data_IF_125259074845
#
_entry.id   IF_125259074845
#
_cell.length_a   1.000
_cell.length_b   1.000
_cell.length_c   1.000
_cell.angle_alpha   90.00
_cell.angle_beta   90.00
_cell.angle_gamma   90.00
#
_symmetry.space_group_name_H-M   'P 1'
#
loop_
_entity.id
_entity.type
_entity.pdbx_description
1 polymer ?
#
# COMPACT_ATOMS: atom_id res chain seq x y z
N UNK A 1 -17.27 15.75 14.14
CA UNK A 1 -17.93 14.21 14.40
C UNK A 1 -18.07 13.68 13.36
N UNK A 2 -18.05 12.69 13.61
CA UNK A 2 -17.65 11.52 11.97
C UNK A 2 -19.57 11.55 11.55
N UNK A 3 -19.78 11.85 10.43
CA UNK A 3 -21.26 11.52 9.78
C UNK A 3 -21.92 10.14 9.87
N UNK A 4 -23.10 10.36 10.62
CA UNK A 4 -23.62 9.18 10.59
C UNK A 4 -24.49 9.13 9.87
N UNK A 5 -25.10 8.49 8.41
CA UNK A 5 -26.03 8.07 7.63
C UNK A 5 -26.66 6.95 7.86
N UNK A 6 -27.54 6.80 6.95
CA UNK A 6 -28.39 5.25 6.99
C UNK A 6 -28.28 4.82 5.34
N UNK A 7 -28.33 3.27 5.48
CA UNK A 7 -28.67 3.10 4.02
C UNK A 7 -29.35 3.21 3.07
N UNK A 8 -29.63 3.64 2.36
CA UNK A 8 -31.12 3.98 1.64
C UNK A 8 -31.79 3.09 0.72
N UNK A 9 -30.57 2.72 0.24
CA UNK A 9 -30.41 1.36 -1.52
C UNK A 9 -29.60 0.69 -1.29
N UNK A 10 -29.78 -0.63 -1.74
CA UNK A 10 -28.51 -1.43 -2.17
C UNK A 10 -28.51 -1.89 -3.55
N UNK A 11 -27.52 -2.17 -4.26
CA UNK A 11 -28.23 -1.94 -6.18
C UNK A 11 -26.48 -2.97 -6.53
N UNK A 12 -26.55 -4.20 -6.09
CA UNK A 12 -25.37 -5.29 -6.62
C UNK A 12 -23.74 -3.87 -5.43
N UNK A 13 -22.75 -4.02 -6.14
CA UNK A 13 -21.64 -3.29 -5.11
C UNK A 13 -21.86 -1.56 -4.95
N UNK A 14 -22.81 -1.20 -5.41
CA UNK A 14 -23.21 0.01 -5.06
C UNK A 14 -24.21 0.45 -4.16
N UNK A 15 -24.61 1.03 -3.17
CA UNK A 15 -24.76 1.82 -2.14
C UNK A 15 -25.19 3.44 -1.75
N UNK A 16 -26.35 3.33 -1.63
CA UNK A 16 -26.94 4.76 -1.82
C UNK A 16 -27.33 5.19 -0.30
N UNK A 17 -27.07 5.69 0.50
CA UNK A 17 -26.81 6.33 1.88
C UNK A 17 -27.33 7.79 1.62
N UNK A 18 -28.52 8.21 2.54
CA UNK A 18 -29.25 9.36 3.26
C UNK A 18 -28.77 9.98 4.52
N UNK A 19 -28.89 10.63 4.80
CA UNK A 19 -28.64 11.72 6.08
C UNK A 19 -26.84 11.85 6.46
N UNK A 20 -26.23 12.03 5.39
CA UNK A 20 -24.51 11.45 4.63
C UNK A 20 -24.64 13.85 4.45
N UNK A 21 -25.41 14.34 5.21
CA UNK A 21 -24.86 15.72 5.09
C UNK A 21 -23.53 16.19 5.07
N UNK A 22 -22.84 16.86 4.27
CA UNK A 22 -21.24 17.15 4.69
C UNK A 22 -20.51 15.83 4.11
N UNK A 23 -20.93 14.90 4.12
CA UNK A 23 -20.29 14.14 3.24
C UNK A 23 -18.93 14.41 2.02
N UNK A 24 -18.08 14.35 1.45
CA UNK A 24 -17.13 14.49 0.56
C UNK A 24 -16.95 13.51 -0.55
N UNK A 25 -16.77 14.17 -1.81
CA UNK A 25 -16.75 12.99 -3.01
C UNK A 25 -15.17 12.54 -2.91
N UNK A 26 -14.90 10.61 -3.22
CA UNK A 26 -14.02 10.11 -2.91
C UNK A 26 -13.61 9.80 -1.52
N UNK A 27 -14.58 10.64 -0.29
CA UNK A 27 -14.36 10.26 0.99
C UNK A 27 -14.52 8.51 1.69
N UNK A 28 -13.50 8.22 1.74
CA UNK A 28 -13.42 6.83 2.46
C UNK A 28 -14.89 6.20 3.72
N UNK A 29 -15.83 5.80 3.53
CA UNK A 29 -16.72 5.03 4.65
C UNK A 29 -17.09 3.83 4.61
N UNK A 30 -17.54 3.26 5.95
CA UNK A 30 -17.79 2.19 6.85
C UNK A 30 -19.22 1.78 6.50
N UNK A 31 -19.53 1.03 5.92
CA UNK A 31 -20.63 0.69 5.72
C UNK A 31 -21.40 -0.87 6.11
N UNK A 32 -22.62 -0.39 6.65
CA UNK A 32 -23.59 -1.77 7.04
C UNK A 32 -23.09 -1.93 8.88
N UNK A 33 -23.24 -2.71 9.21
CA UNK A 33 -23.04 -3.27 11.20
C UNK A 33 -21.55 -4.07 10.48
N UNK A 34 -21.31 -4.74 9.49
CA UNK A 34 -19.92 -5.44 9.23
C UNK A 34 -18.60 -4.19 8.85
N UNK A 35 -19.38 -2.60 8.83
CA UNK A 35 -18.13 -1.59 8.02
C UNK A 35 -17.60 -2.17 7.32
N UNK A 36 -18.46 -2.34 6.29
CA UNK A 36 -17.48 -2.64 4.90
C UNK A 36 -17.09 -1.59 4.27
N UNK A 37 -15.83 -1.19 3.81
CA UNK A 37 -15.12 -0.54 3.43
C UNK A 37 -16.05 0.22 1.77
N UNK A 38 -16.19 1.52 1.61
CA UNK A 38 -16.37 1.50 0.65
C UNK A 38 -15.79 3.34 0.55
N UNK A 39 -15.87 3.34 -0.94
CA UNK A 39 -16.21 5.38 -1.14
C UNK A 39 -17.31 5.55 -1.97
N UNK A 40 -16.85 6.90 -1.29
CA UNK A 40 -18.08 7.95 -2.00
C UNK A 40 -18.19 8.16 -3.60
N UNK A 41 -18.34 7.91 -4.02
CA UNK A 41 -18.29 8.23 -5.97
C UNK A 41 -19.43 9.05 -6.20
N UNK A 42 -20.60 9.75 -5.69
CA UNK A 42 -21.37 11.03 -5.94
C UNK A 42 -21.87 11.08 -4.67
N UNK A 43 -22.06 12.36 -4.56
CA UNK A 43 -22.82 13.25 -3.65
C UNK A 43 -23.90 14.41 -4.35
N UNK A 44 -25.10 13.74 -3.72
CA UNK A 44 -26.52 14.55 -4.17
C UNK A 44 -27.23 15.12 -2.89
N UNK A 45 -27.15 16.24 -2.72
CA UNK A 45 -27.89 16.71 -1.91
C UNK A 45 -27.48 16.46 0.07
N UNK A 46 -28.62 15.81 0.47
CA UNK A 46 -28.15 15.04 1.51
C UNK A 46 -28.01 13.29 1.57
N UNK A 47 -28.01 12.76 0.00
CA UNK A 47 -27.44 11.35 -0.21
C UNK A 47 -26.18 11.51 -0.86
N UNK A 48 -25.66 9.94 -0.49
CA UNK A 48 -24.20 10.07 -1.67
C UNK A 48 -24.65 8.35 -1.97
N UNK A 49 -23.58 8.38 -2.93
CA UNK A 49 -23.54 6.61 -3.84
C UNK A 49 -22.45 6.52 -3.37
N UNK A 50 -22.24 5.55 -3.31
CA UNK A 50 -21.04 4.53 -2.32
C UNK A 50 -20.81 3.41 -3.46
N UNK A 51 -19.82 3.49 -3.70
CA UNK A 51 -19.03 2.31 -4.29
C UNK A 51 -18.07 1.12 -2.99
N UNK A 52 -18.97 0.23 -2.66
CA UNK A 52 -18.68 -0.70 -1.75
C UNK A 52 -17.31 -1.62 -2.68
N UNK A 53 -16.49 -1.85 -1.51
CA UNK A 53 -15.39 -2.71 -2.31
C UNK A 53 -15.53 -4.21 -1.97
N UNK A 54 -15.72 -4.34 -1.06
CA UNK A 54 -16.41 -5.51 -0.45
C UNK A 54 -17.81 -6.47 -0.72
N UNK A 55 -17.73 -7.70 -0.48
CA UNK A 55 -18.93 -8.45 -0.93
C UNK A 55 -20.10 -7.67 -0.28
N UNK A 56 -21.24 -6.81 -1.07
CA UNK A 56 -22.82 -5.92 -0.51
C UNK A 56 -24.07 -7.63 0.20
N UNK A 57 -23.43 -8.79 -0.34
CA UNK A 57 -24.67 -9.68 -0.04
C UNK A 57 -25.04 -9.61 1.45
N UNK A 58 -26.06 -9.11 1.72
CA UNK A 58 -27.04 -9.37 3.35
C UNK A 58 -26.78 -8.30 3.79
N UNK A 59 -26.09 -7.18 3.37
CA UNK A 59 -26.60 -5.13 3.73
C UNK A 59 -27.81 -4.99 3.55
N UNK A 60 -28.73 -4.44 3.94
CA UNK A 60 -30.12 -3.98 4.35
C UNK A 60 -29.81 -1.89 4.24
N UNK A 61 -31.19 -1.84 3.95
CA UNK A 61 -32.01 -0.55 3.99
C UNK A 61 -31.63 -0.44 5.93
N UNK A 62 -31.69 1.12 6.05
CA UNK A 62 -31.74 1.01 7.77
C UNK A 62 -30.10 1.12 7.95
N UNK A 63 -29.26 0.51 7.71
CA UNK A 63 -28.44 0.12 8.28
C UNK A 63 -27.03 1.02 8.51
N UNK A 64 -26.34 1.46 9.39
CA UNK A 64 -25.50 2.34 9.25
C UNK A 64 -24.44 2.93 8.61
N UNK A 65 -23.89 4.20 8.40
CA UNK A 65 -22.77 4.60 7.41
C UNK A 65 -22.18 5.60 7.84
N UNK A 66 -21.14 5.24 8.43
CA UNK A 66 -20.30 5.79 9.20
C UNK A 66 -18.98 6.63 7.85
N UNK A 67 -19.11 8.07 7.61
CA UNK A 67 -18.21 9.17 7.20
C UNK A 67 -16.78 9.27 8.11
N UNK A 68 -15.55 8.76 7.26
CA UNK A 68 -14.30 8.99 8.02
C UNK A 68 -13.97 10.21 8.04
N UNK A 69 -14.04 11.33 7.20
CA UNK A 69 -13.75 12.10 6.84
C UNK A 69 -12.89 12.40 6.35
N UNK A 70 -11.97 11.46 5.76
CA UNK A 70 -10.93 10.91 5.12
C UNK A 70 -10.90 10.53 3.75
N UNK A 71 -9.85 10.47 2.48
CA UNK A 71 -9.85 9.67 1.31
C UNK A 71 -9.09 8.39 1.45
N UNK A 72 -9.81 7.50 0.61
CA UNK A 72 -8.82 6.12 0.70
C UNK A 72 -7.49 6.41 1.00
N UNK A 73 -6.58 5.83 1.62
CA UNK A 73 -5.59 6.01 2.22
C UNK A 73 -4.65 4.94 2.30
N UNK A 74 -3.39 4.74 1.87
CA UNK A 74 -2.62 3.82 2.23
C UNK A 74 -1.22 4.14 3.23
N UNK A 75 -1.27 3.10 3.71
CA UNK A 75 0.04 3.52 5.15
C UNK A 75 1.10 3.28 4.34
N UNK A 76 2.10 4.23 4.46
CA UNK A 76 3.52 4.00 3.75
C UNK A 76 4.81 4.37 5.06
N UNK A 77 5.64 3.10 4.98
CA UNK A 77 6.49 2.91 6.45
C UNK A 77 7.28 1.53 6.12
N UNK A 78 8.53 1.33 6.86
CA UNK A 78 8.92 0.07 7.01
C UNK A 78 7.88 -1.35 7.16
N UNK A 79 8.15 -2.08 6.57
CA UNK A 79 7.35 -2.94 6.72
C UNK A 79 6.25 -3.44 5.42
N UNK A 80 6.72 -2.60 4.65
CA UNK A 80 5.83 -3.12 2.91
C UNK A 80 6.64 -4.11 2.48
N UNK A 81 8.06 -4.23 2.05
CA UNK A 81 8.94 -4.80 1.45
C UNK A 81 8.98 -6.47 2.01
N UNK A 82 8.53 -7.16 1.11
CA UNK A 82 7.83 -8.30 1.30
C UNK A 82 6.59 -9.04 1.68
N UNK A 83 5.65 -8.37 2.02
CA UNK A 83 4.90 -8.10 2.25
C UNK A 83 3.41 -8.49 0.99
N UNK A 84 3.02 -9.38 1.29
CA UNK A 84 1.61 -9.43 0.20
C UNK A 84 0.06 -8.68 0.70
N UNK A 85 -0.71 -8.12 0.10
CA UNK A 85 -1.95 -7.25 0.09
C UNK A 85 -2.40 -7.59 -0.38
N UNK A 86 -4.10 -7.07 -0.67
CA UNK A 86 -5.06 -6.97 -1.34
C UNK A 86 -5.12 -5.57 -1.79
N UNK A 87 -6.47 -5.32 -2.57
CA UNK A 87 -6.91 -4.25 -3.58
C UNK A 87 -7.12 -2.95 -2.09
N UNK A 88 -6.90 -3.14 -0.69
CA UNK A 88 -7.16 -2.26 0.04
C UNK A 88 -6.17 -2.00 0.88
N UNK A 89 -5.15 -2.77 1.00
CA UNK A 89 -3.85 -2.78 1.40
C UNK A 89 -4.26 -3.61 2.92
N UNK A 90 -4.67 -5.09 2.81
CA UNK A 90 -4.85 -5.93 4.17
C UNK A 90 -3.50 -6.96 4.22
N UNK A 91 -2.90 -7.29 4.84
CA UNK A 91 -1.81 -8.03 4.47
C UNK A 91 -2.31 -9.70 4.62
N UNK A 92 -2.30 -10.10 3.19
CA UNK A 92 -2.71 -11.61 2.93
C UNK A 92 -2.54 -12.25 4.51
N UNK A 93 -1.05 -12.36 4.73
CA UNK A 93 -0.47 -13.75 5.30
C UNK A 93 -1.13 -13.47 7.05
N UNK A 94 -0.97 -11.97 7.45
CA UNK A 94 -1.77 -12.16 8.71
C UNK A 94 -3.36 -11.90 8.72
N UNK A 95 -4.20 -12.17 7.58
CA UNK A 95 -5.44 -12.33 7.22
C UNK A 95 -5.87 -13.64 7.52
N UNK A 96 -4.98 -14.40 7.13
CA UNK A 96 -4.95 -15.97 7.17
C UNK A 96 -4.59 -16.39 8.20
N UNK A 97 -3.58 -16.27 9.14
CA UNK A 97 -3.94 -16.24 10.59
C UNK A 97 -4.94 -16.25 11.35
N UNK A 98 -5.40 -14.99 11.05
CA UNK A 98 -6.13 -14.41 12.02
C UNK A 98 -7.95 -15.78 11.77
N UNK A 99 -8.02 -15.53 10.75
CA UNK A 99 -9.76 -16.37 10.04
C UNK A 99 -9.44 -17.19 8.96
N UNK A 100 -8.63 -17.64 8.77
CA UNK A 100 -7.77 -18.45 7.93
C UNK A 100 -8.26 -18.48 6.33
N UNK A 101 -7.97 -19.24 5.32
CA UNK A 101 -7.83 -19.08 3.87
C UNK A 101 -8.83 -18.62 3.19
N UNK A 102 -10.38 -18.24 3.94
CA UNK A 102 -11.37 -17.40 3.40
C UNK A 102 -11.10 -16.07 3.91
N UNK A 103 -11.50 -15.13 2.93
CA UNK A 103 -11.57 -13.20 3.05
C UNK A 103 -12.75 -13.32 3.31
N UNK A 104 -13.08 -12.79 5.33
CA UNK A 104 -14.19 -12.47 5.89
C UNK A 104 -14.15 -10.95 5.73
N UNK A 105 -15.52 -10.57 5.49
CA UNK A 105 -16.18 -9.08 5.40
C UNK A 105 -16.24 -8.68 6.30
N UNK A 106 -15.24 -7.04 6.32
CA UNK A 106 -15.45 -6.36 7.56
C UNK A 106 -14.62 -6.23 8.40
N UNK A 107 -13.57 -7.05 8.50
CA UNK A 107 -12.07 -7.91 9.18
C UNK A 107 -11.56 -6.23 8.58
N UNK A 108 -10.75 -5.52 9.58
CA UNK A 108 -9.94 -4.71 9.32
C UNK A 108 -8.55 -4.64 10.27
N UNK A 109 -7.60 -5.20 9.67
CA UNK A 109 -5.97 -5.27 10.32
C UNK A 109 -5.39 -3.99 9.74
N UNK A 110 -4.33 -3.47 10.43
CA UNK A 110 -3.41 -2.71 9.88
C UNK A 110 -2.43 -3.00 9.02
N UNK A 111 -1.96 -2.49 8.53
CA UNK A 111 -1.31 -2.58 7.14
C UNK A 111 -0.18 -2.74 7.37
N UNK A 112 0.26 -2.18 8.39
CA UNK A 112 1.89 -2.41 9.09
C UNK A 112 1.70 -3.12 10.02
N UNK A 113 2.84 -3.55 10.75
CA UNK A 113 2.60 -4.49 12.20
C UNK A 113 3.25 -3.31 13.28
N UNK A 114 2.00 -3.36 13.96
CA UNK A 114 2.49 -1.96 14.98
C UNK A 114 3.00 -3.01 16.43
N UNK A 115 3.38 -4.30 15.92
CA UNK A 115 4.43 -4.49 17.60
C UNK A 115 5.77 -4.84 16.78
N UNK A 116 6.47 -5.08 15.87
CA UNK A 116 7.21 -5.04 15.04
C UNK A 116 8.29 -3.50 15.31
N UNK A 117 9.66 -4.20 16.10
CA UNK A 117 10.43 -2.65 16.06
C UNK A 117 11.47 -2.85 14.97
N UNK A 118 11.54 -1.37 14.42
CA UNK A 118 12.62 -0.96 13.64
C UNK A 118 13.96 -0.58 14.25
N UNK A 119 15.15 -0.49 13.71
CA UNK A 119 16.18 -0.04 14.07
C UNK A 119 16.18 1.44 13.48
N UNK A 120 15.84 2.29 14.29
CA UNK A 120 16.17 3.80 13.58
C UNK A 120 17.55 4.22 13.39
N UNK A 121 18.06 4.83 12.43
CA UNK A 121 19.07 5.29 12.34
C UNK A 121 19.15 6.85 12.47
N UNK A 122 19.44 8.14 13.28
CA UNK A 122 19.15 9.67 12.31
C UNK A 122 20.47 9.89 11.85
N UNK A 123 19.74 10.65 10.54
CA UNK A 123 21.15 11.42 9.60
C UNK A 123 21.25 12.62 9.98
N UNK A 124 20.35 13.24 10.36
CA UNK A 124 20.12 14.88 10.93
C UNK A 124 20.45 14.81 12.47
N UNK A 125 20.13 16.34 12.92
CA UNK A 125 20.19 16.59 14.32
C UNK A 125 19.18 17.59 14.67
N UNK A 126 18.47 17.89 16.08
CA UNK A 126 17.70 18.70 16.26
C UNK A 126 18.63 20.45 15.89
N UNK A 127 17.32 20.53 15.84
CA UNK A 127 17.53 22.58 15.84
C UNK A 127 17.87 23.10 14.50
N UNK A 128 17.88 21.98 13.31
CA UNK A 128 17.77 22.44 11.98
C UNK A 128 16.71 22.81 11.26
N UNK A 129 16.42 23.46 10.46
CA UNK A 129 14.82 23.40 9.29
C UNK A 129 15.05 22.77 8.20
N UNK A 130 13.56 22.23 8.37
CA UNK A 130 13.44 20.70 7.02
C UNK A 130 11.88 20.66 6.78
N UNK A 131 12.13 20.81 5.24
CA UNK A 131 11.25 20.61 4.29
C UNK A 131 11.10 18.94 4.15
N UNK A 132 9.48 18.94 3.56
CA UNK A 132 8.84 17.95 3.37
C UNK A 132 9.43 16.93 2.33
N UNK A 133 9.88 15.72 2.56
CA UNK A 133 9.99 14.73 1.50
C UNK A 133 11.98 14.41 2.27
N UNK A 134 12.38 15.23 3.17
CA UNK A 134 13.96 15.50 3.60
C UNK A 134 13.68 14.34 4.25
N UNK A 135 14.98 13.91 4.44
CA UNK A 135 15.33 12.09 5.03
C UNK A 135 16.34 12.88 6.50
N UNK A 136 15.88 11.95 7.56
CA UNK A 136 16.02 12.29 9.15
C UNK A 136 16.45 11.23 9.46
N UNK A 137 16.42 10.02 8.71
CA UNK A 137 17.00 8.76 9.23
C UNK A 137 16.84 7.64 7.86
N UNK A 138 17.35 6.73 9.04
CA UNK A 138 17.02 5.01 8.21
C UNK A 138 17.33 3.75 8.74
N UNK A 139 16.33 3.40 8.40
CA UNK A 139 15.45 2.00 8.74
C UNK A 139 16.35 0.61 7.95
N UNK A 140 16.93 -0.29 8.20
CA UNK A 140 17.39 -1.32 7.69
C UNK A 140 16.02 -1.99 7.62
N UNK A 141 15.33 -1.88 6.25
CA UNK A 141 14.33 -2.62 5.87
C UNK A 141 14.14 -4.17 5.94
N UNK A 142 15.20 -4.73 5.09
CA UNK A 142 15.85 -5.86 4.67
C UNK A 142 17.22 -6.08 4.68
N UNK A 143 18.07 -7.04 4.47
CA UNK A 143 19.47 -7.20 4.40
C UNK A 143 20.17 -6.42 3.43
N UNK A 144 19.04 -5.89 2.24
CA UNK A 144 20.06 -5.18 0.90
C UNK A 144 18.78 -3.86 0.85
N UNK A 145 17.84 -3.58 1.41
CA UNK A 145 17.05 -2.56 1.53
C UNK A 145 17.25 -1.78 2.66
N UNK A 146 17.49 -0.11 2.49
CA UNK A 146 17.58 0.80 3.42
C UNK A 146 16.61 1.78 3.33
N UNK A 147 15.82 1.92 4.26
CA UNK A 147 14.19 2.74 4.14
C UNK A 147 14.49 3.70 4.33
N UNK A 148 14.56 4.73 3.56
CA UNK A 148 14.61 6.45 4.17
C UNK A 148 13.50 6.58 4.89
N UNK A 149 13.49 7.32 6.01
CA UNK A 149 12.56 7.56 6.86
C UNK A 149 12.82 9.49 6.62
N UNK A 150 11.41 9.83 5.93
CA UNK A 150 11.31 11.33 5.65
C UNK A 150 10.45 12.23 6.42
N UNK A 151 10.27 13.47 6.31
CA UNK A 151 9.50 14.31 6.40
C UNK A 151 8.39 14.22 5.26
N UNK A 152 7.04 13.99 6.41
CA UNK A 152 5.68 13.96 5.57
C UNK A 152 5.11 15.08 4.57
N UNK A 153 4.44 14.55 3.47
CA UNK A 153 4.45 16.08 2.50
C UNK A 153 3.59 17.12 3.59
N UNK A 154 3.94 18.27 2.91
CA UNK A 154 2.91 19.34 3.78
C UNK A 154 3.73 19.51 4.96
N UNK A 155 4.17 19.18 5.60
CA UNK A 155 5.43 19.40 6.88
C UNK A 155 6.25 19.90 6.63
N UNK A 156 6.69 20.91 6.94
CA UNK A 156 7.82 21.88 7.44
C UNK A 156 7.85 23.24 8.25
N UNK A 157 9.17 22.67 8.91
CA UNK A 157 9.50 23.82 9.91
C UNK A 157 10.71 23.63 10.53
N UNK A 158 11.05 24.23 11.80
CA UNK A 158 12.13 23.56 12.65
C UNK A 158 12.20 22.23 13.28
N UNK A 159 13.24 21.49 13.33
CA UNK A 159 13.33 20.28 13.71
C UNK A 159 13.59 20.16 15.56
N UNK A 160 12.69 20.16 16.18
CA UNK A 160 12.87 20.46 17.56
C UNK A 160 13.42 19.60 18.34
N UNK A 161 12.65 18.39 17.95
CA UNK A 161 13.37 16.89 18.63
C UNK A 161 13.52 15.74 17.41
N UNK A 162 14.70 14.48 17.50
CA UNK A 162 15.04 13.64 16.55
C UNK A 162 15.34 12.66 17.21
N UNK A 163 14.55 11.56 17.33
CA UNK A 163 14.61 10.29 17.80
C UNK A 163 16.47 9.83 18.12
N UNK A 164 16.78 9.29 18.97
CA UNK A 164 18.30 8.81 19.04
C UNK A 164 18.51 7.37 18.50
N UNK A 165 19.10 6.88 18.23
CA UNK A 165 19.44 5.61 17.33
C UNK A 165 18.38 4.53 18.51
N UNK A 166 17.99 3.50 17.94
CA UNK A 166 17.49 2.28 18.76
C UNK A 166 16.10 1.88 18.13
N UNK A 167 15.29 0.76 18.62
CA UNK A 167 14.57 0.35 17.96
C UNK A 167 12.86 1.12 18.28
N UNK A 168 12.08 1.12 16.92
CA UNK A 168 10.96 1.52 17.29
C UNK A 168 10.24 1.21 16.58
N UNK A 169 8.75 1.26 17.21
CA UNK A 169 7.56 0.46 16.24
C UNK A 169 6.96 1.88 15.24
N UNK A 170 6.00 1.41 14.03
CA UNK A 170 5.96 2.21 13.12
C UNK A 170 5.01 3.54 13.76
N UNK A 171 4.44 3.42 14.92
CA UNK A 171 3.56 4.18 15.51
C UNK A 171 4.40 5.17 16.68
N UNK A 172 5.76 4.96 16.97
CA UNK A 172 6.39 5.74 17.57
C UNK A 172 6.55 7.11 16.99
N UNK A 173 7.11 8.60 17.87
CA UNK A 173 6.90 9.42 17.53
C UNK A 173 9.03 9.86 17.44
N UNK A 174 9.42 9.60 15.99
CA UNK A 174 10.92 9.14 15.44
C UNK A 174 11.03 11.19 15.34
N UNK A 175 10.36 12.15 15.23
CA UNK A 175 11.07 13.51 14.83
C UNK A 175 9.70 14.20 15.47
N UNK A 176 9.65 15.60 15.87
CA UNK A 176 8.84 16.64 15.65
C UNK A 176 9.45 17.89 15.02
N UNK A 177 8.45 18.64 13.97
CA UNK A 177 8.39 19.41 13.66
C UNK A 177 7.99 20.42 14.39
N UNK A 178 8.31 21.70 14.16
CA UNK A 178 7.30 23.18 15.12
C UNK A 178 7.38 23.56 13.59
N UNK A 179 6.04 24.48 13.82
CA UNK A 179 5.91 25.66 12.78
C UNK A 179 5.14 26.35 13.10
N UNK A 180 5.45 27.85 13.23
CA UNK A 180 4.39 29.02 14.06
C UNK A 180 3.69 28.27 15.16
N UNK A 181 4.50 27.77 16.07
CA UNK A 181 4.00 27.45 17.00
C UNK A 181 2.89 25.96 17.37
N UNK A 182 3.16 25.25 16.04
CA UNK A 182 2.28 24.26 16.01
C UNK A 182 3.44 22.87 15.65
N UNK A 183 3.25 21.79 16.58
CA UNK A 183 3.81 20.55 16.40
C UNK A 183 3.40 19.71 15.83
N UNK A 184 3.90 19.10 14.86
CA UNK A 184 4.06 18.01 13.90
C UNK A 184 4.66 17.37 14.57
N UNK A 185 4.19 15.78 14.71
CA UNK A 185 4.64 14.46 14.90
C UNK A 185 5.46 13.32 13.63
N UNK A 186 6.17 13.21 13.47
CA UNK A 186 6.75 12.06 12.64
C UNK A 186 6.99 11.09 12.99
N UNK A 187 6.30 10.07 12.40
CA UNK A 187 6.48 8.45 13.09
C UNK A 187 7.44 8.22 11.62
N UNK A 188 7.52 6.88 11.84
CA UNK A 188 8.76 5.69 10.83
C UNK A 188 7.05 5.40 9.93
N UNK A 189 5.83 5.40 10.11
CA UNK A 189 4.84 5.51 8.92
C UNK A 189 4.00 6.90 8.86
N UNK A 190 3.71 6.95 7.42
CA UNK A 190 2.64 7.88 7.42
C UNK A 190 1.56 7.43 6.34
N UNK A 191 0.31 8.18 6.69
CA UNK A 191 -0.89 7.79 5.24
C UNK A 191 -0.76 8.62 4.58
N UNK A 192 -1.01 7.91 3.04
CA UNK A 192 -1.33 8.86 2.22
C UNK A 192 -2.02 8.56 1.27
N UNK A 193 -3.30 9.49 0.57
CA UNK A 193 -4.28 9.07 0.08
C UNK A 193 -3.75 8.99 -1.67
N UNK A 194 -4.57 7.36 -2.02
CA UNK A 194 -3.85 6.95 -3.33
C UNK A 194 -4.14 7.40 -4.62
N UNK A 195 -5.51 8.51 -4.21
CA UNK A 195 -6.07 9.20 -5.72
C UNK A 195 -4.77 10.90 -5.67
N UNK A 196 -4.22 10.70 -5.17
CA UNK A 196 -3.51 11.81 -4.94
C UNK A 196 -1.73 11.39 -5.35
N UNK A 197 -1.20 12.18 -6.24
CA UNK A 197 -0.03 11.56 -6.75
C UNK A 197 0.98 12.31 -5.58
N UNK A 198 2.15 11.78 -5.15
CA UNK A 198 3.19 11.97 -4.19
C UNK A 198 4.17 13.42 -5.03
N UNK A 199 3.79 14.36 -4.52
CA UNK A 199 4.78 15.08 -4.86
C UNK A 199 6.43 15.11 -4.85
N UNK A 200 6.87 15.92 -5.62
CA UNK A 200 8.62 16.06 -6.38
C UNK A 200 8.60 17.18 -7.33
N UNK A 201 10.42 17.70 -7.11
CA UNK A 201 10.56 19.31 -7.22
C UNK A 201 10.31 19.19 -8.46
N UNK A 202 10.87 18.26 -9.40
CA UNK A 202 10.89 18.67 -11.00
C UNK A 202 10.51 17.05 -11.42
N UNK A 203 10.00 17.36 -12.86
CA UNK A 203 9.94 15.70 -13.49
C UNK A 203 11.30 15.89 -14.23
N UNK A 204 12.46 15.04 -14.34
CA UNK A 204 12.91 14.77 -15.52
C UNK A 204 12.78 14.50 -16.58
N UNK A 205 13.39 14.41 -17.98
CA UNK A 205 13.44 13.45 -19.20
C UNK A 205 14.05 12.11 -18.87
N UNK A 206 13.53 11.38 -19.27
CA UNK A 206 14.43 9.52 -18.84
C UNK A 206 15.24 9.70 -19.92
N UNK A 207 16.18 9.39 -19.32
CA UNK A 207 17.60 9.21 -20.37
C UNK A 207 18.15 8.27 -20.04
N UNK A 208 18.29 7.20 -19.11
CA UNK A 208 18.66 5.82 -19.38
C UNK A 208 18.07 4.63 -19.74
N UNK A 209 18.81 3.96 -20.52
CA UNK A 209 17.82 2.81 -21.22
C UNK A 209 17.41 1.88 -19.98
N UNK A 210 15.97 1.31 -19.43
CA UNK A 210 15.90 -0.01 -18.82
C UNK A 210 15.81 -1.00 -19.94
N UNK A 211 16.90 -2.09 -19.06
CA UNK A 211 17.80 -2.46 -20.00
C UNK A 211 16.51 -4.00 -19.46
N UNK A 212 15.63 -4.61 -20.34
CA UNK A 212 15.34 -5.53 -20.25
C UNK A 212 16.08 -6.97 -20.14
N UNK A 213 17.05 -7.27 -20.27
CA UNK A 213 17.23 -8.16 -20.74
C UNK A 213 17.02 -9.37 -22.29
N UNK A 214 15.69 -9.07 -22.88
CA UNK A 214 15.31 -9.44 -23.68
C UNK A 214 15.47 -8.91 -25.58
N UNK A 215 16.57 -9.15 -25.90
CA UNK A 215 16.96 -8.57 -26.84
C UNK A 215 15.99 -8.39 -28.27
N UNK A 216 14.71 -8.59 -28.29
CA UNK A 216 14.08 -8.53 -29.20
C UNK A 216 13.21 -6.96 -28.61
N UNK A 217 13.31 -6.73 -27.12
CA UNK A 217 12.88 -5.94 -26.44
C UNK A 217 13.80 -4.77 -26.76
N UNK A 218 15.11 -4.75 -26.31
CA UNK A 218 15.90 -4.29 -25.68
C UNK A 218 16.49 -3.64 -27.34
N UNK A 219 16.72 -4.09 -28.46
CA UNK A 219 16.93 -3.47 -29.80
C UNK A 219 16.22 -3.18 -30.81
N UNK A 220 14.73 -3.72 -30.73
CA UNK A 220 13.49 -2.85 -31.36
C UNK A 220 12.27 -1.83 -31.20
N UNK A 221 12.46 -1.73 -29.67
CA UNK A 221 11.68 -1.74 -28.50
C UNK A 221 12.50 -0.88 -27.50
N UNK A 222 13.15 -0.05 -27.70
CA UNK A 222 13.85 0.46 -26.04
C UNK A 222 13.05 1.03 -25.21
N UNK A 223 13.00 1.11 -24.43
CA UNK A 223 11.90 2.01 -23.24
C UNK A 223 13.45 2.66 -21.94
N UNK A 224 13.22 3.90 -22.41
CA UNK A 224 13.71 4.23 -20.83
C UNK A 224 13.48 4.32 -19.48
N UNK A 225 13.90 4.22 -18.24
CA UNK A 225 13.46 3.86 -17.30
C UNK A 225 12.90 5.08 -16.89
N UNK A 226 11.44 4.57 -16.14
CA UNK A 226 10.49 5.71 -15.69
C UNK A 226 9.46 5.78 -17.19
N UNK A 227 10.44 5.39 -17.97
CA UNK A 227 9.11 5.24 -19.34
C UNK A 227 7.62 4.13 -19.55
N UNK A 228 6.50 4.56 -20.53
CA UNK A 228 5.52 3.94 -20.19
C UNK A 228 5.40 2.83 -21.48
N UNK A 229 5.03 1.46 -20.94
CA UNK A 229 4.72 0.83 -22.32
C UNK A 229 3.48 0.21 -22.19
N UNK A 230 3.26 -0.55 -23.50
CA UNK A 230 1.82 -1.13 -23.02
C UNK A 230 2.10 -2.88 -24.12
N UNK A 231 1.84 -3.90 -23.66
CA UNK A 231 2.16 -4.82 -24.28
C UNK A 231 1.17 -5.75 -24.11
N UNK A 232 -0.07 -5.61 -25.27
CA UNK A 232 -1.48 -5.67 -25.92
C UNK A 232 -1.44 -7.39 -26.26
N UNK A 233 -2.57 -7.94 -26.12
CA UNK A 233 -2.41 -9.58 -26.66
C UNK A 233 -3.62 -10.28 -25.70
N UNK A 234 -3.48 -11.57 -26.13
CA UNK A 234 -5.16 -12.13 -26.03
C UNK A 234 -4.67 -13.27 -24.37
N UNK A 235 -5.62 -13.69 -23.89
CA UNK A 235 -5.25 -15.16 -22.65
C UNK A 235 -4.53 -15.95 -23.37
N UNK A 236 -2.92 -16.36 -22.58
CA UNK A 236 -2.56 -17.51 -22.75
C UNK A 236 -1.17 -16.78 -23.80
N UNK A 237 -0.98 -15.87 -24.21
CA UNK A 237 -0.30 -15.28 -25.65
C UNK A 237 1.11 -14.75 -24.66
N UNK A 238 1.70 -14.50 -23.72
CA UNK A 238 2.45 -14.69 -22.82
C UNK A 238 2.40 -13.33 -22.68
N UNK A 239 1.50 -12.82 -22.29
CA UNK A 239 1.19 -11.52 -21.61
C UNK A 239 1.56 -11.12 -19.74
N UNK A 240 1.18 -12.42 -18.99
CA UNK A 240 1.86 -12.78 -18.14
C UNK A 240 2.91 -13.61 -17.93
N UNK A 241 4.03 -13.42 -17.80
CA UNK A 241 5.46 -13.92 -17.17
C UNK A 241 5.55 -15.47 -18.26
N UNK A 242 6.13 -15.42 -19.54
CA UNK A 242 6.31 -16.83 -19.96
C UNK A 242 7.05 -17.30 -18.76
N UNK A 243 7.24 -18.56 -19.05
CA UNK A 243 8.59 -19.17 -18.27
C UNK A 243 9.91 -18.66 -18.26
N UNK A 244 10.25 -18.64 -19.69
CA UNK A 244 11.50 -18.08 -19.84
C UNK A 244 11.48 -16.39 -19.60
N UNK A 245 10.95 -15.67 -18.52
CA UNK A 245 11.08 -14.53 -18.22
C UNK A 245 12.15 -14.42 -17.09
N UNK A 246 12.80 -13.76 -17.17
CA UNK A 246 14.23 -12.94 -16.52
C UNK A 246 12.91 -12.09 -15.11
N UNK A 247 13.49 -12.79 -14.14
CA UNK A 247 13.43 -12.61 -12.11
C UNK A 247 14.75 -12.34 -11.81
N UNK A 248 14.59 -10.65 -11.46
CA UNK A 248 16.30 -10.17 -10.39
C UNK A 248 15.57 -11.10 -9.46
N UNK A 249 16.45 -11.33 -8.76
CA UNK A 249 16.19 -12.23 -7.47
C UNK A 249 17.01 -11.04 -6.38
N UNK A 250 16.68 -11.38 -5.11
CA UNK A 250 16.96 -10.32 -3.89
C UNK A 250 18.65 -9.99 -4.04
N UNK A 251 19.67 -11.25 -4.38
CA UNK A 251 20.87 -10.98 -4.39
C UNK A 251 21.36 -10.76 -5.32
N UNK A 252 20.47 -10.33 -6.37
CA UNK A 252 21.17 -9.13 -7.81
C UNK A 252 21.20 -10.45 -8.74
N UNK A 253 21.18 -11.47 -8.40
CA UNK A 253 21.52 -12.21 -9.76
C UNK A 253 20.02 -12.71 -10.86
N UNK A 254 19.87 -13.04 -11.82
CA UNK A 254 18.71 -12.80 -12.76
C UNK A 254 18.05 -14.11 -13.51
N UNK A 255 17.48 -14.81 -12.97
CA UNK A 255 16.71 -16.14 -13.30
C UNK A 255 15.42 -15.97 -13.74
N UNK A 256 15.51 -17.57 -14.68
CA UNK A 256 14.16 -17.27 -15.55
C UNK A 256 13.25 -18.02 -14.59
N UNK A 257 11.90 -17.23 -14.81
CA UNK A 257 10.88 -17.66 -13.82
C UNK A 257 10.52 -18.92 -13.76
N UNK A 258 10.84 -20.18 -14.79
CA UNK A 258 10.83 -21.43 -14.74
C UNK A 258 11.94 -21.81 -14.08
N UNK A 259 13.18 -21.72 -14.15
CA UNK A 259 14.03 -22.09 -13.53
C UNK A 259 13.93 -21.53 -11.83
N UNK A 260 13.74 -20.69 -12.02
CA UNK A 260 13.13 -19.89 -10.28
C UNK A 260 11.67 -21.38 -9.89
N UNK A 261 11.10 -21.38 -10.60
CA UNK A 261 10.05 -22.19 -9.86
C UNK A 261 10.38 -24.02 -10.22
N UNK A 262 11.10 -24.44 -10.47
CA UNK A 262 11.56 -25.59 -10.93
C UNK A 262 12.88 -25.95 -9.47
N UNK A 263 13.51 -25.06 -9.03
CA UNK A 263 14.21 -24.98 -8.14
C UNK A 263 13.46 -24.82 -6.63
N UNK A 264 12.81 -24.35 -6.93
CA UNK A 264 11.91 -23.49 -5.43
C UNK A 264 11.53 -24.84 -5.85
N UNK A 265 10.24 -25.68 -6.66
CA UNK A 265 9.93 -26.44 -6.27
C UNK A 265 10.31 -28.15 -6.22
N UNK A 266 11.98 -27.89 -6.17
CA UNK A 266 12.36 -29.10 -5.40
C UNK A 266 13.06 -28.98 -4.13
N UNK A 267 13.00 -27.70 -3.63
CA UNK A 267 13.29 -27.41 -2.29
C UNK A 267 12.08 -27.26 -1.79
N UNK A 268 10.82 -27.03 -2.11
CA UNK A 268 9.43 -26.52 -1.16
C UNK A 268 8.84 -28.02 -0.80
N UNK A 269 7.48 -27.83 -0.16
CA UNK A 269 6.88 -28.68 -0.19
C UNK A 269 5.66 -28.58 -1.17
N UNK A 270 5.54 -28.99 -2.19
CA UNK A 270 4.15 -28.81 -2.93
C UNK A 270 3.42 -29.83 -1.95
N UNK A 271 2.19 -28.49 -2.31
CA UNK A 271 0.74 -28.72 -1.87
C UNK A 271 -0.38 -28.62 -2.77
N UNK A 272 -1.27 -30.01 -3.05
CA UNK A 272 -1.78 -30.18 -3.90
C UNK A 272 -3.54 -29.63 -3.32
N UNK A 273 -3.96 -28.92 -3.75
CA UNK A 273 -5.31 -29.03 -3.28
C UNK A 273 -6.46 -28.27 -4.31
N UNK A 274 -7.03 -29.45 -4.35
CA UNK A 274 -8.10 -29.72 -5.27
C UNK A 274 -7.58 -29.41 -6.88
N UNK A 275 -7.95 -27.99 -7.59
CA UNK A 275 -7.38 -28.05 -8.93
C UNK A 275 -6.15 -27.00 -8.91
N UNK A 276 -5.50 -26.60 -7.84
CA UNK A 276 -4.76 -25.66 -7.47
C UNK A 276 -3.27 -26.67 -6.53
N UNK A 277 -1.84 -26.33 -7.08
CA UNK A 277 -0.74 -27.13 -6.90
C UNK A 277 0.14 -25.58 -6.74
N UNK A 278 0.73 -25.42 -5.71
CA UNK A 278 1.32 -24.99 -5.16
C UNK A 278 2.61 -25.07 -4.31
N UNK A 279 3.72 -24.30 -4.14
CA UNK A 279 5.14 -25.26 -3.47
C UNK A 279 5.12 -24.24 -2.33
N UNK A 280 5.50 -24.79 -0.65
CA UNK A 280 5.76 -23.88 0.21
C UNK A 280 6.91 -23.97 0.47
N UNK A 281 7.82 -22.99 0.07
CA UNK A 281 8.91 -22.63 0.62
C UNK A 281 9.18 -22.10 1.78
N UNK A 282 10.20 -22.86 2.77
CA UNK A 282 10.53 -22.21 3.80
C UNK A 282 11.83 -21.00 3.76
N UNK A 283 12.35 -21.72 2.66
CA UNK A 283 12.95 -19.98 2.20
C UNK A 283 13.37 -19.68 1.34
N UNK A 284 12.27 -18.73 0.52
CA UNK A 284 12.29 -18.17 -0.48
C UNK A 284 13.65 -17.42 -1.12
N UNK A 285 13.75 -17.54 -2.01
CA UNK A 285 15.13 -16.39 -2.60
C UNK A 285 14.87 -15.33 -3.28
#
# INVERSE_FOLDING_TARGET
>A
MPIVGVVSRVSGPVVVAKDVLGAKMYELVRVGEEKLIGEIIRVEGDRAVIQVYEETAGLKPGEPVLCTGEPLSVELGPGLIGQIYDGIQRPLPDVEALIGPFLRRGYAIPALDRRKKWRFRPTIKSGIQVSENDVIGIVSETSMVDHRVMIPPGVRGELTYVAAEGDYTVEDTIAVVEREGEKYEVKLMHRWPVRRARPYVRKLPPETPLITGQRVIDVFFPMAKGGAAAIPGGFGTGKCVTPDTPILLSNGEVVRADELFSHMAKKGVTVNDGDESYVLCSNPV
#
